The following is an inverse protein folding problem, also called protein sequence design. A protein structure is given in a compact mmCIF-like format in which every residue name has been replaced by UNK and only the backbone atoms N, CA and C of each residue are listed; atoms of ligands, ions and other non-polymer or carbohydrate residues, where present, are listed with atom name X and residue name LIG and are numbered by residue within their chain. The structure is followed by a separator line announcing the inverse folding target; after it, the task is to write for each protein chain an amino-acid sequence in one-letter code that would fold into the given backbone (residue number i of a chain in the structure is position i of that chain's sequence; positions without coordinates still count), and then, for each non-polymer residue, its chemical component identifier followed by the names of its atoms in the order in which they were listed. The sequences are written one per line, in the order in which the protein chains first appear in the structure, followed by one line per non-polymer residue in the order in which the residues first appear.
data_IF_581667423341
#
_entry.id   IF_581667423341
#
_cell.length_a   1.000
_cell.length_b   1.000
_cell.length_c   1.000
_cell.angle_alpha   90.00
_cell.angle_beta   90.00
_cell.angle_gamma   90.00
#
_symmetry.space_group_name_H-M   'P 1'
#
loop_
_entity.id
_entity.type
_entity.pdbx_description
1 polymer ?
#
# COMPACT_ATOMS: atom_id res chain seq x y z
N UNK A 1 60.77 -51.54 15.71
CA UNK A 1 60.25 -51.69 14.86
C UNK A 1 58.85 -51.08 15.52
N UNK A 2 58.66 -49.81 15.56
CA UNK A 2 57.69 -49.66 16.22
C UNK A 2 56.29 -49.10 15.19
N UNK A 3 55.19 -49.86 15.44
CA UNK A 3 53.92 -49.73 14.56
C UNK A 3 53.02 -48.87 15.20
N UNK A 4 52.81 -47.52 15.08
CA UNK A 4 51.99 -46.92 15.42
C UNK A 4 51.16 -46.14 14.45
N UNK A 5 49.73 -46.95 14.30
CA UNK A 5 48.51 -46.60 13.06
C UNK A 5 48.23 -45.37 13.34
N UNK A 6 48.22 -44.63 12.94
CA UNK A 6 47.36 -42.92 13.23
C UNK A 6 45.51 -43.46 13.43
N UNK A 7 45.20 -42.76 14.59
CA UNK A 7 43.42 -42.80 14.91
C UNK A 7 42.91 -42.25 13.91
N UNK A 8 41.95 -42.77 12.95
CA UNK A 8 40.65 -42.20 12.60
C UNK A 8 39.93 -41.62 13.01
N UNK A 9 39.82 -40.18 13.34
CA UNK A 9 38.85 -39.43 13.88
C UNK A 9 37.55 -39.47 13.38
N UNK A 10 36.54 -40.28 13.83
CA UNK A 10 35.41 -40.18 13.75
C UNK A 10 34.67 -38.89 13.21
N UNK A 11 34.54 -38.61 11.89
CA UNK A 11 33.31 -38.28 11.40
C UNK A 11 32.13 -38.50 11.32
N UNK A 12 31.45 -38.40 13.01
CA UNK A 12 30.15 -38.58 13.20
C UNK A 12 29.60 -37.65 14.27
N UNK A 13 29.25 -36.13 14.05
CA UNK A 13 29.46 -35.53 14.81
C UNK A 13 28.13 -34.42 14.35
N UNK A 14 26.84 -34.84 14.03
CA UNK A 14 25.85 -34.32 13.56
C UNK A 14 24.50 -34.88 13.09
N UNK A 15 24.26 -35.79 14.13
CA UNK A 15 22.63 -36.40 14.13
C UNK A 15 21.45 -35.33 13.29
N UNK A 16 20.45 -35.94 13.18
CA UNK A 16 18.76 -35.63 12.55
C UNK A 16 18.57 -34.35 14.15
N UNK A 17 19.11 -34.48 15.26
CA UNK A 17 18.70 -33.48 16.12
C UNK A 17 19.38 -32.68 16.47
N UNK A 18 21.00 -32.38 15.89
CA UNK A 18 21.75 -31.15 15.92
C UNK A 18 21.94 -30.48 14.47
N UNK A 19 20.76 -31.14 13.67
CA UNK A 19 20.36 -30.43 12.10
C UNK A 19 19.06 -29.74 12.43
N UNK A 20 18.24 -30.30 13.70
CA UNK A 20 16.82 -29.66 13.87
C UNK A 20 16.75 -28.43 14.79
N UNK A 21 18.29 -28.34 15.66
CA UNK A 21 18.25 -27.06 16.83
C UNK A 21 18.76 -26.04 16.02
N UNK A 22 19.89 -26.28 14.82
CA UNK A 22 20.22 -25.73 14.32
C UNK A 22 19.68 -25.17 13.32
N UNK A 23 18.34 -25.45 12.94
CA UNK A 23 17.12 -24.79 12.01
C UNK A 23 16.37 -24.40 12.95
N UNK A 24 15.94 -24.39 13.92
CA UNK A 24 15.48 -23.85 15.03
C UNK A 24 16.34 -22.57 15.70
N UNK A 25 17.82 -22.37 15.32
CA UNK A 25 18.72 -21.92 16.27
C UNK A 25 18.61 -20.51 14.70
N UNK A 26 18.34 -20.64 13.44
CA UNK A 26 18.64 -19.90 12.69
C UNK A 26 17.29 -19.30 12.61
N UNK A 27 17.26 -17.86 14.12
CA UNK A 27 16.48 -17.14 13.56
C UNK A 27 16.59 -16.73 11.92
N UNK A 28 15.86 -16.57 11.29
CA UNK A 28 15.56 -16.20 9.75
C UNK A 28 15.85 -14.15 9.97
N UNK A 29 16.32 -14.16 10.12
CA UNK A 29 17.24 -12.71 10.05
C UNK A 29 16.26 -12.26 9.13
N UNK A 30 14.76 -11.18 9.42
CA UNK A 30 13.88 -10.87 8.55
C UNK A 30 14.40 -9.56 8.11
N UNK A 31 14.92 -9.30 7.39
CA UNK A 31 15.18 -7.68 6.43
C UNK A 31 13.72 -7.67 6.87
N UNK A 32 13.70 -6.21 7.46
CA UNK A 32 12.44 -5.22 7.26
C UNK A 32 11.85 -4.59 5.88
N UNK A 33 13.03 -4.56 4.72
CA UNK A 33 12.80 -4.25 3.30
C UNK A 33 13.95 -5.06 2.49
N UNK A 34 13.69 -5.18 1.22
CA UNK A 34 14.23 -5.38 0.16
C UNK A 34 15.70 -3.87 -0.37
N UNK A 35 16.43 -3.44 -0.55
CA UNK A 35 17.42 -2.78 -1.07
C UNK A 35 18.10 -3.01 -2.54
N UNK A 36 17.10 -2.90 -3.43
CA UNK A 36 17.55 -3.01 -5.02
C UNK A 36 18.95 -2.84 -5.15
N UNK A 37 19.91 -4.12 -5.74
CA UNK A 37 21.00 -3.73 -6.53
C UNK A 37 21.04 -3.39 -7.53
N UNK A 38 19.81 -3.78 -8.39
CA UNK A 38 19.49 -3.70 -9.99
C UNK A 38 18.79 -2.39 -10.28
N UNK A 39 19.53 -1.65 -10.86
CA UNK A 39 18.73 -0.52 -11.62
C UNK A 39 17.28 -0.84 -12.25
N UNK A 40 16.85 -0.15 -12.20
CA UNK A 40 15.19 -0.01 -13.10
C UNK A 40 15.85 -0.19 -14.22
N UNK A 41 15.18 -0.88 -15.09
CA UNK A 41 14.98 -1.29 -16.51
C UNK A 41 14.32 -0.11 -17.43
N UNK A 42 14.62 1.50 -18.01
CA UNK A 42 13.73 1.72 -18.38
C UNK A 42 13.56 1.77 -19.97
N UNK A 43 11.95 1.35 -19.90
CA UNK A 43 11.31 0.70 -21.19
C UNK A 43 10.79 1.91 -22.21
N UNK A 44 10.99 3.23 -21.53
CA UNK A 44 10.53 4.23 -22.37
C UNK A 44 11.46 5.23 -22.56
N UNK A 45 11.88 6.04 -23.43
CA UNK A 45 13.05 7.15 -23.45
C UNK A 45 12.30 8.39 -22.47
N UNK A 46 13.27 9.09 -22.53
CA UNK A 46 13.03 10.51 -21.64
C UNK A 46 11.86 11.56 -22.05
N UNK A 47 12.26 11.55 -23.54
CA UNK A 47 10.96 12.36 -24.63
C UNK A 47 9.74 11.78 -24.71
N UNK A 48 9.43 10.05 -24.35
CA UNK A 48 7.97 9.57 -24.26
C UNK A 48 7.59 9.65 -22.93
N UNK A 49 8.43 9.95 -21.40
CA UNK A 49 7.79 10.06 -20.16
C UNK A 49 7.36 12.03 -20.29
N UNK A 50 7.96 12.48 -20.45
CA UNK A 50 7.77 13.94 -20.94
C UNK A 50 6.32 13.71 -21.60
N UNK A 51 6.44 13.67 -23.08
CA UNK A 51 5.20 13.29 -23.60
C UNK A 51 3.57 12.98 -23.16
N UNK A 52 4.12 11.87 -22.06
CA UNK A 52 3.03 11.16 -21.68
C UNK A 52 2.75 12.38 -20.32
N UNK A 53 3.50 12.82 -19.80
CA UNK A 53 3.56 13.95 -18.71
C UNK A 53 2.69 14.98 -19.04
N UNK A 54 3.17 15.97 -20.41
CA UNK A 54 2.75 16.95 -21.02
C UNK A 54 1.31 16.80 -21.47
N UNK A 55 0.66 15.33 -21.65
CA UNK A 55 -0.54 15.25 -22.18
C UNK A 55 -1.23 14.99 -21.02
N UNK A 56 -0.55 14.56 -19.92
CA UNK A 56 -1.43 14.60 -18.74
C UNK A 56 -1.89 15.93 -18.13
N UNK A 57 -1.29 16.40 -18.47
CA UNK A 57 -1.30 18.17 -18.00
C UNK A 57 -2.67 18.87 -18.88
N UNK A 58 -2.54 18.36 -20.21
CA UNK A 58 -3.11 18.85 -20.90
C UNK A 58 -4.71 18.34 -20.99
N UNK A 59 -4.80 16.94 -20.34
CA UNK A 59 -6.15 16.39 -19.80
C UNK A 59 -6.32 17.47 -18.40
N UNK A 60 -6.03 17.54 -17.91
CA UNK A 60 -6.12 17.90 -16.65
C UNK A 60 -6.72 19.28 -16.65
N UNK A 61 -5.77 19.99 -17.93
CA UNK A 61 -6.64 21.59 -18.27
C UNK A 61 -7.50 21.98 -19.04
N UNK A 62 -7.87 21.43 -19.84
CA UNK A 62 -8.32 20.76 -21.11
C UNK A 62 -9.98 19.98 -20.82
N UNK A 63 -10.09 18.92 -20.26
CA UNK A 63 -10.66 18.11 -19.87
C UNK A 63 -11.48 18.03 -18.56
N UNK A 64 -10.78 18.53 -17.83
CA UNK A 64 -10.80 18.12 -16.75
C UNK A 64 -11.22 17.11 -15.91
N UNK A 65 -11.26 16.82 -14.49
CA UNK A 65 -11.84 15.88 -13.66
C UNK A 65 -12.67 16.09 -12.37
N UNK A 66 -13.47 15.13 -12.38
CA UNK A 66 -15.09 15.28 -11.76
C UNK A 66 -14.77 15.07 -9.65
N UNK A 67 -15.12 16.04 -9.26
CA UNK A 67 -14.24 15.55 -7.88
C UNK A 67 -16.57 15.40 -7.37
N UNK A 68 -16.87 13.74 -7.42
CA UNK A 68 -18.57 14.12 -7.11
C UNK A 68 -18.94 14.18 -5.64
N UNK A 69 -19.65 14.56 -5.09
CA UNK A 69 -20.49 14.93 -3.88
C UNK A 69 -18.97 15.34 -2.61
N UNK A 70 -18.50 16.03 -3.12
CA UNK A 70 -16.96 16.62 -2.61
C UNK A 70 -17.56 18.05 -2.14
N UNK A 71 -17.66 18.97 -1.62
CA UNK A 71 -17.87 20.21 -1.83
C UNK A 71 -16.52 20.75 -1.16
N UNK A 72 -15.84 20.19 0.03
CA UNK A 72 -14.73 20.43 0.38
C UNK A 72 -13.60 20.75 -0.29
N UNK A 73 -13.50 19.59 -1.18
CA UNK A 73 -12.54 19.35 -2.28
C UNK A 73 -12.58 20.04 -3.06
N UNK A 74 -13.86 20.44 -3.96
CA UNK A 74 -13.99 21.93 -4.89
C UNK A 74 -13.38 23.21 -3.94
N UNK A 75 -13.79 23.47 -2.84
CA UNK A 75 -13.55 24.49 -2.12
C UNK A 75 -11.79 24.82 -1.75
N UNK A 76 -11.00 23.07 -1.69
CA UNK A 76 -9.82 23.52 -1.60
C UNK A 76 -9.03 23.60 -3.17
N UNK A 77 -9.53 23.05 -3.92
CA UNK A 77 -8.98 23.20 -5.42
C UNK A 77 -9.07 24.73 -5.81
N UNK A 78 -10.63 25.19 -5.81
CA UNK A 78 -10.66 26.91 -5.62
C UNK A 78 -9.89 27.58 -5.24
N UNK A 79 -9.17 27.20 -4.24
CA UNK A 79 -8.36 28.27 -3.44
C UNK A 79 -6.88 28.21 -3.90
N UNK A 80 -6.88 27.00 -4.54
CA UNK A 80 -5.47 26.54 -5.17
C UNK A 80 -5.75 27.37 -6.85
N UNK A 81 -6.76 27.62 -6.99
CA UNK A 81 -6.40 28.56 -8.69
C UNK A 81 -7.36 27.43 -9.64
N UNK A 82 -7.91 26.56 -9.21
CA UNK A 82 -8.60 25.36 -10.40
C UNK A 82 -9.85 26.28 -11.14
N UNK A 83 -10.21 26.20 -12.27
CA UNK A 83 -11.42 26.53 -12.53
C UNK A 83 -12.07 25.37 -12.49
N UNK A 84 -13.86 25.57 -11.42
CA UNK A 84 -14.35 24.69 -11.58
C UNK A 84 -15.64 24.67 -11.86
N UNK A 85 -16.77 23.60 -13.13
CA UNK A 85 -17.69 23.81 -13.43
C UNK A 85 -18.55 23.40 -13.41
N UNK A 86 -19.83 23.37 -11.79
CA UNK A 86 -20.39 21.92 -11.61
C UNK A 86 -19.38 21.77 -10.56
N UNK A 87 -19.27 20.50 -10.82
CA UNK A 87 -18.34 19.36 -9.49
C UNK A 87 -16.95 18.53 -10.97
N UNK A 88 -16.84 19.49 -11.87
CA UNK A 88 -15.60 19.29 -12.97
C UNK A 88 -14.97 20.67 -12.64
N UNK A 89 -13.42 20.30 -12.23
CA UNK A 89 -12.26 20.79 -12.45
C UNK A 89 -11.45 20.75 -13.44
N UNK A 90 -10.68 21.95 -13.41
CA UNK A 90 -9.76 21.89 -14.62
C UNK A 90 -8.50 22.70 -14.15
N UNK A 91 -7.42 22.06 -14.16
CA UNK A 91 -6.25 22.27 -13.73
C UNK A 91 -5.32 23.29 -14.26
N UNK A 92 -4.67 24.46 -13.89
CA UNK A 92 -4.09 25.38 -14.58
C UNK A 92 -2.32 24.28 -14.86
N UNK A 93 -2.28 24.35 -16.09
CA UNK A 93 -0.71 23.88 -16.25
C UNK A 93 0.37 23.39 -15.49
N UNK A 94 1.21 22.67 -14.87
CA UNK A 94 2.00 22.91 -13.97
C UNK A 94 1.75 22.72 -12.64
N UNK A 95 0.50 22.70 -12.01
CA UNK A 95 -0.11 23.11 -11.00
C UNK A 95 0.14 21.28 -10.32
N UNK A 96 -0.73 20.51 -10.57
CA UNK A 96 -0.71 19.24 -10.13
C UNK A 96 0.90 18.53 -9.98
N UNK A 97 1.66 18.65 -10.99
CA UNK A 97 3.24 18.68 -11.03
C UNK A 97 3.79 19.28 -9.82
N UNK A 98 3.37 20.81 -9.82
CA UNK A 98 4.36 21.09 -8.42
C UNK A 98 3.91 20.74 -6.98
N UNK A 99 1.96 20.19 -6.68
CA UNK A 99 2.05 19.53 -5.51
C UNK A 99 2.84 18.24 -5.50
N UNK A 100 2.74 17.87 -6.24
CA UNK A 100 3.62 16.47 -6.38
C UNK A 100 4.77 16.19 -6.07
N UNK A 101 5.84 17.72 -6.10
CA UNK A 101 7.16 17.80 -6.12
C UNK A 101 7.38 18.15 -4.28
N UNK A 102 5.91 17.83 -3.65
CA UNK A 102 6.13 18.34 -1.89
C UNK A 102 6.11 16.92 -1.24
N UNK A 103 5.78 16.20 -2.37
CA UNK A 103 5.58 14.69 -1.41
C UNK A 103 7.43 14.32 -1.38
N UNK A 104 7.11 13.60 -0.14
CA UNK A 104 8.77 13.66 0.52
C UNK A 104 8.99 12.08 -0.66
N UNK A 105 10.59 12.03 -1.17
CA UNK A 105 11.00 11.16 -2.23
C UNK A 105 10.89 9.67 -1.43
N UNK A 106 10.92 9.66 0.07
CA UNK A 106 11.11 8.30 0.90
C UNK A 106 10.90 8.52 2.12
N UNK A 107 10.36 7.86 3.03
CA UNK A 107 9.70 7.97 4.43
C UNK A 107 9.50 6.96 4.95
N UNK A 108 9.71 6.70 6.46
CA UNK A 108 9.86 5.34 7.27
C UNK A 108 8.11 5.11 7.58
N UNK A 109 7.78 3.55 7.26
CA UNK A 109 6.66 3.51 7.59
C UNK A 109 6.76 2.86 9.15
N UNK A 110 6.27 3.21 10.60
CA UNK A 110 6.42 2.86 11.63
C UNK A 110 5.74 1.41 12.07
N UNK A 111 6.37 0.35 12.32
CA UNK A 111 5.81 -0.86 12.96
C UNK A 111 5.77 -1.14 14.50
N UNK A 112 4.65 -1.45 15.11
CA UNK A 112 5.05 -1.67 16.70
C UNK A 112 6.08 -2.55 17.02
N UNK A 113 6.76 -2.90 16.37
CA UNK A 113 8.30 -3.65 16.21
C UNK A 113 9.31 -2.39 15.61
N UNK A 114 9.77 -2.08 16.14
CA UNK A 114 10.70 -1.27 15.86
C UNK A 114 11.83 -1.85 14.67
N UNK A 115 12.14 -2.68 15.06
CA UNK A 115 12.89 -4.01 13.86
C UNK A 115 12.12 -4.24 12.65
N UNK A 116 11.24 -4.18 12.48
CA UNK A 116 10.47 -4.30 11.65
C UNK A 116 9.76 -2.76 10.77
N UNK A 117 10.17 -1.68 10.99
CA UNK A 117 9.87 -0.53 10.25
C UNK A 117 10.33 -0.64 8.82
N UNK A 118 9.54 -0.17 7.66
CA UNK A 118 9.77 -0.20 6.90
C UNK A 118 10.51 0.91 6.16
N UNK A 119 11.47 1.27 5.17
CA UNK A 119 11.75 2.65 4.22
C UNK A 119 10.90 2.18 2.87
N UNK A 120 10.04 3.29 2.37
CA UNK A 120 9.44 3.25 1.43
C UNK A 120 10.04 4.29 0.50
N UNK A 121 10.22 3.78 -0.45
CA UNK A 121 10.83 4.84 -1.81
C UNK A 121 12.89 4.49 -1.95
N UNK A 122 13.22 5.44 -3.24
CA UNK A 122 13.95 4.99 -3.60
C UNK A 122 14.24 3.57 -4.36
N UNK A 123 15.52 3.26 -4.04
CA UNK A 123 16.06 1.73 -3.72
C UNK A 123 15.23 0.73 -3.46
N UNK A 124 14.45 1.09 -2.24
CA UNK A 124 14.02 -0.11 -1.47
C UNK A 124 12.42 -0.43 -1.87
N UNK A 125 12.49 -1.41 -1.54
CA UNK A 125 11.56 -2.69 -1.74
C UNK A 125 10.53 -3.48 -0.56
N UNK A 126 9.93 -2.74 -0.40
CA UNK A 126 8.55 -3.70 0.55
C UNK A 126 7.56 -4.65 -0.20
N UNK A 127 7.25 -5.76 0.33
CA UNK A 127 6.77 -6.57 -0.02
C UNK A 127 5.35 -6.49 0.44
N UNK A 128 4.43 -6.25 0.28
CA UNK A 128 2.98 -6.84 1.04
C UNK A 128 2.07 -8.16 0.00
N UNK A 129 1.04 -8.62 0.90
CA UNK A 129 0.06 -9.62 0.39
C UNK A 129 -0.35 -8.92 -0.54
N UNK A 130 -1.18 -9.86 -1.27
CA UNK A 130 -2.24 -9.56 -2.36
C UNK A 130 -3.25 -9.04 -1.90
N UNK A 131 -4.56 -7.62 -2.22
CA UNK A 131 -5.14 -6.86 -1.57
C UNK A 131 -6.55 -7.20 -2.32
N UNK A 132 -7.82 -7.65 -1.41
CA UNK A 132 -9.01 -7.37 -1.70
C UNK A 132 -9.97 -8.44 -2.77
N UNK A 133 -9.43 -9.78 -2.07
CA UNK A 133 -9.78 -11.13 -3.35
C UNK A 133 -11.37 -11.57 -2.21
N UNK A 134 -12.38 -11.53 -2.62
CA UNK A 134 -13.57 -11.66 -1.67
C UNK A 134 -14.15 -13.15 -1.61
N UNK A 135 -12.42 -14.43 -2.44
CA UNK A 135 -12.59 -15.72 -2.20
C UNK A 135 -11.11 -15.97 -1.77
N UNK A 136 -11.48 -16.94 -1.58
CA UNK A 136 -10.31 -18.16 -0.73
C UNK A 136 -10.79 -19.63 -1.58
N UNK A 137 -9.15 -20.12 -1.44
CA UNK A 137 -9.10 -21.57 -2.32
C UNK A 137 -8.23 -22.16 -1.29
N UNK A 138 -8.55 -22.91 -0.02
CA UNK A 138 -8.19 -24.33 0.42
C UNK A 138 -7.18 -25.05 -0.17
N UNK A 139 -6.17 -25.93 1.07
CA UNK A 139 -5.51 -26.76 0.31
C UNK A 139 -6.24 -27.96 -0.29
N UNK A 140 -7.31 -28.36 -0.22
CA UNK A 140 -8.43 -29.21 -0.96
C UNK A 140 -8.72 -28.53 -2.51
N UNK A 141 -8.30 -27.32 -2.84
CA UNK A 141 -8.91 -27.17 -3.72
C UNK A 141 -10.10 -26.12 -4.00
N UNK A 142 -11.04 -26.15 -3.24
CA UNK A 142 -12.41 -25.58 -2.99
C UNK A 142 -12.37 -23.94 -3.00
N UNK A 143 -12.81 -23.65 -4.12
CA UNK A 143 -13.06 -21.97 -3.72
C UNK A 143 -14.28 -21.29 -2.85
N UNK A 144 -14.65 -20.95 -1.93
CA UNK A 144 -15.42 -20.29 -1.39
C UNK A 144 -15.60 -18.86 -1.07
N UNK A 145 -16.28 -18.28 -0.67
CA UNK A 145 -15.87 -16.80 0.09
C UNK A 145 -15.69 -16.82 1.41
N UNK A 146 -14.42 -15.66 1.46
CA UNK A 146 -13.99 -15.63 2.71
C UNK A 146 -14.76 -15.33 4.07
N UNK A 147 -14.45 -15.64 5.30
CA UNK A 147 -14.48 -15.52 6.40
C UNK A 147 -13.51 -14.89 7.12
N UNK A 148 -13.93 -13.95 8.18
CA UNK A 148 -13.14 -13.21 9.05
C UNK A 148 -11.72 -14.82 9.80
N UNK A 149 -12.05 -15.94 9.83
CA UNK A 149 -10.92 -16.63 10.24
C UNK A 149 -10.13 -16.83 9.34
N UNK A 150 -10.39 -16.99 8.14
CA UNK A 150 -9.04 -17.00 7.25
C UNK A 150 -8.51 -15.64 6.41
N UNK A 151 -8.69 -14.34 6.99
CA UNK A 151 -8.72 -13.40 7.21
C UNK A 151 -7.48 -13.33 8.60
N UNK A 152 -7.59 -13.88 9.78
CA UNK A 152 -6.65 -14.09 10.62
C UNK A 152 -5.28 -15.08 10.19
N UNK A 153 -5.84 -16.04 9.47
CA UNK A 153 -4.99 -16.83 9.18
C UNK A 153 -4.39 -16.75 8.33
N UNK A 154 -4.57 -15.91 7.47
CA UNK A 154 -3.86 -14.94 6.38
C UNK A 154 -2.76 -14.27 7.01
N UNK A 155 -3.20 -12.91 7.89
CA UNK A 155 -2.61 -12.27 8.56
C UNK A 155 -1.68 -13.30 9.06
N UNK A 156 -1.28 -14.27 10.22
CA UNK A 156 -0.96 -15.03 10.93
C UNK A 156 -0.01 -15.75 9.83
N UNK A 157 0.02 -16.35 8.49
CA UNK A 157 0.90 -16.74 7.27
C UNK A 157 1.31 -15.49 7.09
N UNK A 158 1.30 -14.47 6.67
CA UNK A 158 2.17 -13.13 6.27
C UNK A 158 3.43 -12.75 7.49
N UNK A 159 2.81 -12.59 8.90
CA UNK A 159 3.98 -12.80 10.42
C UNK A 159 4.79 -13.91 9.52
N UNK A 160 4.71 -14.81 9.93
CA UNK A 160 5.72 -15.73 9.45
C UNK A 160 6.40 -15.90 8.58
N UNK A 161 6.04 -15.22 7.48
CA UNK A 161 6.61 -15.74 6.18
C UNK A 161 7.73 -14.56 6.05
N UNK A 162 9.15 -14.26 6.29
CA UNK A 162 10.08 -13.55 6.18
C UNK A 162 10.34 -13.00 4.90
N UNK A 163 9.77 -13.30 4.20
CA UNK A 163 10.17 -12.72 2.86
C UNK A 163 8.89 -11.79 2.59
N UNK A 164 7.37 -11.75 3.46
CA UNK A 164 6.62 -10.68 3.40
C UNK A 164 7.04 -9.12 4.52
N UNK A 165 7.55 -8.34 4.59
CA UNK A 165 7.64 -7.21 4.71
C UNK A 165 6.50 -6.55 5.65
N UNK A 166 5.82 -6.33 5.08
CA UNK A 166 3.85 -6.00 5.26
C UNK A 166 2.58 -6.60 5.19
N UNK A 167 2.32 -6.39 6.27
CA UNK A 167 1.14 -7.79 7.15
C UNK A 167 0.12 -7.17 5.80
N UNK A 168 0.17 -6.12 5.01
CA UNK A 168 -1.02 -5.87 3.68
C UNK A 168 -1.85 -5.24 4.48
N UNK A 169 -3.15 -4.99 3.86
CA UNK A 169 -4.92 -4.21 4.46
C UNK A 169 -5.67 -5.56 4.00
N UNK A 170 -6.79 -5.37 3.17
CA UNK A 170 -7.82 -6.46 2.73
C UNK A 170 -6.91 -7.22 2.31
N UNK A 171 -6.53 -8.50 3.31
CA UNK A 171 -5.87 -9.72 2.43
C UNK A 171 -6.77 -10.62 2.19
N UNK A 172 -7.98 -10.41 2.01
CA UNK A 172 -9.43 -11.39 1.93
C UNK A 172 -10.65 -10.45 2.27
N UNK A 173 -11.61 -10.27 1.80
CA UNK A 173 -12.67 -9.75 2.46
C UNK A 173 -13.98 -10.58 2.83
N UNK A 174 -13.79 -10.56 4.22
CA UNK A 174 -14.44 -11.07 4.68
C UNK A 174 -15.82 -10.81 4.95
N UNK A 175 -16.75 -12.13 4.80
CA UNK A 175 -18.09 -11.41 4.06
C UNK A 175 -19.30 -12.65 5.52
N UNK A 176 -18.54 -12.63 5.77
CA UNK A 176 -19.52 -13.53 7.74
C UNK A 176 -19.62 -12.55 8.20
N UNK A 177 -19.16 -11.25 8.35
CA UNK A 177 -19.94 -10.35 9.12
C UNK A 177 -20.06 -8.81 8.69
N UNK A 178 -20.68 -8.45 9.48
CA UNK A 178 -21.77 -7.08 9.02
C UNK A 178 -20.67 -5.75 8.50
N UNK A 179 -20.82 -5.59 7.19
CA UNK A 179 -20.22 -4.58 6.25
C UNK A 179 -20.02 -3.65 7.22
N UNK A 180 -20.91 -2.99 8.05
CA UNK A 180 -20.82 -1.69 8.84
C UNK A 180 -20.22 -1.86 10.76
N UNK A 181 -18.81 -2.86 10.58
CA UNK A 181 -18.22 -3.18 10.97
C UNK A 181 -17.19 -3.90 11.03
N UNK A 182 -17.35 -4.72 9.95
CA UNK A 182 -15.80 -5.35 9.56
C UNK A 182 -14.46 -5.38 9.21
N UNK A 183 -14.33 -3.91 8.93
CA UNK A 183 -13.64 -3.27 8.96
C UNK A 183 -12.47 -3.06 10.02
N UNK A 184 -13.43 -3.06 11.44
CA UNK A 184 -13.10 -3.40 12.63
C UNK A 184 -12.15 -4.50 13.10
N UNK A 185 -12.49 -5.46 12.63
CA UNK A 185 -12.17 -6.77 13.24
C UNK A 185 -10.89 -7.04 11.60
N UNK A 186 -10.81 -6.53 11.25
CA UNK A 186 -9.97 -6.76 9.80
C UNK A 186 -8.53 -6.07 10.89
N UNK A 187 -8.58 -4.70 10.84
CA UNK A 187 -7.91 -3.81 11.63
C UNK A 187 -6.94 -4.29 12.74
N UNK A 188 -7.75 -4.55 13.74
CA UNK A 188 -7.29 -5.78 14.60
C UNK A 188 -7.02 -7.06 14.54
N UNK A 189 -7.28 -7.51 13.46
CA UNK A 189 -6.28 -8.52 12.80
C UNK A 189 -5.00 -8.35 12.62
N UNK A 190 -4.99 -7.44 12.25
CA UNK A 190 -3.80 -6.97 11.89
C UNK A 190 -3.07 -6.35 13.17
N UNK A 191 -3.36 -5.78 13.72
CA UNK A 191 -2.97 -5.39 15.58
C UNK A 191 -2.75 -6.40 15.98
N UNK A 192 -3.31 -7.53 16.38
CA UNK A 192 -3.62 -8.07 17.18
C UNK A 192 -2.49 -9.57 17.06
N UNK A 193 -2.07 -10.21 15.49
CA UNK A 193 -1.68 -10.77 14.99
C UNK A 193 -0.14 -10.98 14.62
N UNK A 194 0.52 -9.79 14.50
CA UNK A 194 1.46 -9.02 13.88
C UNK A 194 1.38 -8.27 14.12
N UNK A 195 3.21 -7.69 14.36
CA UNK A 195 3.91 -6.75 14.57
C UNK A 195 4.40 -5.77 13.56
N UNK A 196 4.21 -6.19 12.31
CA UNK A 196 4.58 -5.89 10.85
C UNK A 196 3.87 -4.16 10.65
N UNK A 197 4.10 -3.78 9.78
CA UNK A 197 3.25 -2.39 9.23
C UNK A 197 2.09 -3.11 8.30
N UNK A 198 1.40 -1.96 8.72
CA UNK A 198 -0.35 -2.73 8.10
C UNK A 198 -0.70 -1.26 7.18
N UNK A 199 -2.09 -1.89 6.54
CA UNK A 199 -2.63 -0.79 5.67
C UNK A 199 -3.95 -0.65 6.70
N UNK A 200 -4.60 0.83 6.55
CA UNK A 200 -5.84 1.22 6.69
C UNK A 200 -6.77 1.05 5.79
N UNK A 201 -8.26 1.16 6.96
CA UNK A 201 -9.81 0.78 5.97
C UNK A 201 -9.78 1.96 5.25
N UNK A 202 -10.19 2.14 3.36
CA UNK A 202 -10.41 3.13 2.92
C UNK A 202 -11.78 3.38 2.60
N UNK A 203 -12.61 2.23 3.14
CA UNK A 203 -14.32 1.97 2.40
C UNK A 203 -15.26 3.11 2.70
N UNK A 204 -14.81 3.65 3.65
CA UNK A 204 -15.99 5.29 4.03
C UNK A 204 -14.87 5.91 4.65
N UNK A 205 -14.87 7.11 4.82
CA UNK A 205 -14.44 8.34 5.70
C UNK A 205 -14.15 7.80 7.29
N UNK A 206 -15.14 7.86 8.08
CA UNK A 206 -15.73 7.12 9.24
C UNK A 206 -14.99 5.93 9.52
N UNK A 207 -14.68 4.93 8.54
CA UNK A 207 -13.70 4.00 9.03
C UNK A 207 -12.31 3.90 8.73
N UNK A 208 -12.10 4.72 8.08
CA UNK A 208 -10.46 5.50 8.24
C UNK A 208 -10.78 6.03 9.72
N UNK A 209 -11.33 7.38 9.84
CA UNK A 209 -11.57 7.15 11.49
C UNK A 209 -11.26 6.46 12.41
N UNK A 210 -11.92 5.27 12.09
CA UNK A 210 -12.05 4.11 13.22
C UNK A 210 -10.96 3.25 13.10
N UNK A 211 -10.29 3.10 11.93
CA UNK A 211 -8.71 2.79 11.51
C UNK A 211 -7.70 3.56 12.80
N UNK A 212 -7.67 4.78 12.67
CA UNK A 212 -6.54 6.02 13.26
C UNK A 212 -6.97 5.98 14.20
N UNK A 213 -8.05 5.56 15.47
CA UNK A 213 -8.22 5.62 16.58
C UNK A 213 -7.66 4.12 17.37
N UNK A 214 -7.80 3.27 16.14
CA UNK A 214 -7.63 1.96 16.94
C UNK A 214 -6.17 2.21 16.87
N UNK A 215 -4.91 2.92 15.83
CA UNK A 215 -3.87 3.07 15.95
C UNK A 215 -3.05 3.72 16.80
N UNK A 216 -3.97 4.77 17.34
CA UNK A 216 -3.54 5.97 18.41
C UNK A 216 -3.77 4.93 20.10
N UNK A 217 -4.38 3.87 20.10
CA UNK A 217 -4.90 3.04 21.32
C UNK A 217 -3.67 2.14 21.18
N UNK A 218 -2.85 2.04 19.91
CA UNK A 218 -1.67 0.60 19.97
C UNK A 218 -0.25 1.56 20.12
N UNK A 219 -0.44 2.77 19.31
CA UNK A 219 1.33 3.47 19.29
C UNK A 219 0.84 4.55 20.29
N UNK A 220 -0.15 5.16 20.77
CA UNK A 220 0.14 6.45 21.62
C UNK A 220 -0.43 7.39 20.37
N UNK A 221 -1.29 8.19 21.13
CA UNK A 221 -1.50 9.36 20.74
C UNK A 221 -0.30 10.44 20.08
N UNK A 222 0.54 10.84 20.93
CA UNK A 222 1.25 11.07 20.31
C UNK A 222 2.44 10.86 19.47
N UNK A 223 1.85 9.66 18.97
CA UNK A 223 2.79 8.80 17.90
C UNK A 223 2.44 8.83 16.24
N UNK A 224 0.38 8.99 16.81
CA UNK A 224 -0.17 8.49 15.57
C UNK A 224 -0.18 10.43 14.83
N UNK A 225 0.59 10.81 13.62
CA UNK A 225 0.79 12.09 13.34
C UNK A 225 1.97 12.54 12.95
N UNK A 226 3.20 12.39 13.71
CA UNK A 226 4.23 12.77 13.72
C UNK A 226 5.27 11.76 12.77
N UNK A 227 4.80 10.35 13.28
CA UNK A 227 5.25 9.38 12.25
C UNK A 227 4.11 9.11 11.83
N UNK A 228 4.75 8.20 10.46
CA UNK A 228 3.37 7.14 9.83
C UNK A 228 3.67 6.27 10.05
N UNK A 229 2.89 5.56 10.62
CA UNK A 229 2.62 4.07 11.19
C UNK A 229 1.81 3.05 10.40
N UNK A 230 0.95 3.83 9.30
CA UNK A 230 -0.01 3.01 8.56
C UNK A 230 0.16 3.79 7.23
N UNK A 231 0.15 3.35 5.73
CA UNK A 231 -0.37 3.42 5.03
C UNK A 231 -1.90 3.36 4.24
N UNK A 232 -2.64 3.95 2.88
CA UNK A 232 -3.47 3.53 2.89
C UNK A 232 -3.95 2.71 1.27
N UNK A 233 -4.75 2.77 0.76
CA UNK A 233 -4.69 2.38 -0.83
C UNK A 233 -5.86 2.78 -1.10
N UNK A 234 -6.34 4.15 -1.56
CA UNK A 234 -6.95 4.55 -2.28
C UNK A 234 -6.80 4.89 -3.97
N UNK A 235 -7.80 4.23 -3.76
CA UNK A 235 -8.72 4.29 -5.66
C UNK A 235 -9.09 5.56 -6.17
N UNK A 236 -9.10 5.98 -7.13
CA UNK A 236 -9.74 6.69 -8.28
C UNK A 236 -10.68 6.21 -8.75
N UNK A 237 -12.05 6.53 -8.99
CA UNK A 237 -12.98 6.14 -9.62
C UNK A 237 -13.01 6.60 -11.29
N UNK A 238 -12.02 5.45 -11.79
CA UNK A 238 -11.70 5.45 -12.97
C UNK A 238 -13.09 5.60 -14.09
N UNK A 239 -13.18 6.36 -15.46
CA UNK A 239 -12.48 7.24 -15.67
C UNK A 239 -13.04 8.95 -15.19
N UNK A 240 -11.51 9.32 -14.87
CA UNK A 240 -11.43 10.80 -14.75
C UNK A 240 -12.84 11.10 -13.82
N UNK A 241 -12.47 10.44 -12.21
CA UNK A 241 -13.77 10.69 -11.25
C UNK A 241 -13.12 10.51 -10.06
N UNK A 242 -13.10 11.03 -8.79
CA UNK A 242 -13.03 11.26 -7.37
C UNK A 242 -14.30 11.38 -6.90
N UNK A 243 -14.81 10.18 -5.78
CA UNK A 243 -16.33 10.41 -5.04
C UNK A 243 -15.92 11.22 -3.78
N UNK A 244 -16.46 11.24 -3.24
CA UNK A 244 -16.83 11.30 -1.36
C UNK A 244 -16.17 10.35 -0.43
N UNK A 245 -16.36 9.21 -0.91
CA UNK A 245 -15.54 8.54 -0.13
C UNK A 245 -14.23 7.99 -0.38
N UNK A 246 -13.88 7.53 -0.88
CA UNK A 246 -12.24 7.77 -1.60
C UNK A 246 -11.58 8.90 -1.15
N UNK A 247 -11.97 10.14 -1.55
CA UNK A 247 -11.56 11.46 -1.16
C UNK A 247 -11.36 11.72 0.66
N UNK A 248 -12.70 11.28 0.91
CA UNK A 248 -12.87 11.49 2.34
C UNK A 248 -12.00 10.65 3.24
N UNK A 249 -11.76 9.20 3.03
CA UNK A 249 -10.87 8.64 3.48
C UNK A 249 -9.56 8.97 2.98
N UNK A 250 -8.92 9.43 2.14
CA UNK A 250 -7.78 10.43 1.64
C UNK A 250 -7.73 11.74 2.43
N UNK A 251 -8.66 11.99 2.99
CA UNK A 251 -8.37 13.22 3.75
C UNK A 251 -8.14 13.31 5.18
N UNK A 252 -8.87 12.03 5.67
CA UNK A 252 -8.40 11.39 6.97
C UNK A 252 -7.15 11.33 6.93
N UNK A 253 -6.60 10.47 6.31
CA UNK A 253 -5.11 10.21 6.27
C UNK A 253 -3.84 11.20 6.42
N UNK A 254 -4.43 12.02 5.29
CA UNK A 254 -3.68 12.99 5.02
C UNK A 254 -3.50 14.13 6.16
N UNK A 255 -4.81 14.67 6.40
CA UNK A 255 -4.65 15.66 8.56
C UNK A 255 -4.28 15.15 9.13
N UNK A 256 -3.70 13.58 9.06
CA UNK A 256 -3.52 12.24 10.13
C UNK A 256 -1.79 12.31 9.88
N UNK A 257 -1.28 12.97 8.64
CA UNK A 257 0.58 12.41 8.22
C UNK A 257 0.74 11.21 8.15
N UNK A 258 -0.74 10.73 7.52
CA UNK A 258 -0.58 9.23 7.39
C UNK A 258 -0.06 8.94 5.99
N UNK A 259 0.97 7.65 4.92
CA UNK A 259 1.15 7.65 3.89
C UNK A 259 -0.20 7.10 3.24
N UNK A 260 -0.40 7.52 1.69
CA UNK A 260 -1.23 6.99 1.01
C UNK A 260 -0.94 6.31 -0.38
N UNK A 261 -1.32 5.44 -0.63
CA UNK A 261 -0.92 5.01 -2.11
C UNK A 261 -2.27 4.85 -2.95
N UNK A 262 -1.72 5.80 -3.82
CA UNK A 262 -3.12 6.44 -5.22
C UNK A 262 -2.80 5.28 -6.38
N UNK A 263 -3.75 4.47 -6.26
CA UNK A 263 -4.41 3.36 -7.31
C UNK A 263 -5.71 4.14 -8.54
N UNK A 264 -5.30 4.59 -9.80
CA UNK A 264 -6.00 4.57 -10.80
C UNK A 264 -6.72 3.00 -11.21
N UNK A 265 -8.22 2.77 -11.00
CA UNK A 265 -8.38 1.41 -11.10
C UNK A 265 -8.82 1.47 -12.67
N UNK A 266 -7.56 1.16 -13.80
CA UNK A 266 -7.80 1.54 -14.99
C UNK A 266 -8.02 0.18 -16.30
N UNK A 267 -9.10 -0.11 -16.98
CA UNK A 267 -8.68 -0.74 -17.99
C UNK A 267 -8.31 -0.31 -19.70
N UNK A 268 -7.44 -0.44 -20.08
CA UNK A 268 -6.89 -0.40 -20.95
C UNK A 268 -7.87 -0.75 -22.31
N UNK A 269 -8.94 0.58 -23.34
CA UNK A 269 -10.00 -0.05 -24.16
C UNK A 269 -10.97 -0.02 -23.67
N UNK A 270 -11.56 -0.21 -22.53
CA UNK A 270 -12.68 0.07 -21.45
C UNK A 270 -13.00 1.61 -20.97
N UNK A 271 -12.05 1.72 -19.77
CA UNK A 271 -12.20 2.92 -19.10
C UNK A 271 -10.85 4.14 -19.30
N UNK A 272 -9.77 3.58 -20.76
CA UNK A 272 -9.14 4.54 -21.03
C UNK A 272 -9.06 3.96 -22.76
N UNK A 273 -8.15 4.72 -23.35
CA UNK A 273 -7.52 4.79 -24.09
C UNK A 273 -6.84 3.01 -24.59
N UNK A 274 -7.46 2.39 -25.81
CA UNK A 274 -6.73 1.18 -26.44
C UNK A 274 -5.08 1.24 -26.56
N UNK A 275 -4.80 2.15 -26.43
CA UNK A 275 -2.93 2.73 -26.60
C UNK A 275 -2.40 2.48 -25.25
N UNK A 276 -1.38 2.31 -25.12
CA UNK A 276 -0.34 1.73 -23.60
C UNK A 276 0.22 3.66 -23.19
N UNK A 277 0.32 4.47 -24.17
CA UNK A 277 0.63 5.41 -24.34
C UNK A 277 -0.59 6.40 -23.81
N UNK A 278 -1.96 6.25 -24.21
CA UNK A 278 -2.79 6.80 -23.96
C UNK A 278 -3.67 6.35 -22.90
N UNK A 279 -3.18 5.48 -22.17
CA UNK A 279 -3.60 4.68 -21.00
C UNK A 279 -3.12 5.25 -19.90
N UNK A 280 -1.19 5.30 -20.11
CA UNK A 280 -0.22 6.12 -19.08
C UNK A 280 -0.83 7.34 -18.76
N UNK A 281 -1.32 7.80 -19.87
CA UNK A 281 -1.95 9.61 -19.36
C UNK A 281 -2.52 9.53 -18.58
N UNK A 282 -4.03 8.89 -18.85
CA UNK A 282 -4.83 8.69 -17.86
C UNK A 282 -5.25 8.68 -16.50
N UNK A 283 -3.83 6.75 -16.73
CA UNK A 283 -3.35 6.86 -15.62
C UNK A 283 -2.62 8.24 -14.70
N UNK A 284 -1.91 9.13 -15.24
CA UNK A 284 -1.00 9.81 -14.90
C UNK A 284 -1.82 10.80 -13.91
N UNK A 285 -2.70 11.64 -14.98
CA UNK A 285 -3.60 12.89 -15.06
C UNK A 285 -4.54 12.27 -13.76
N UNK A 286 -4.97 11.00 -13.13
CA UNK A 286 -5.80 10.43 -12.42
C UNK A 286 -5.06 10.76 -11.11
N UNK A 287 -3.84 10.08 -11.41
CA UNK A 287 -3.09 9.61 -9.74
C UNK A 287 -2.22 11.45 -9.80
N UNK A 288 -1.97 12.09 -9.97
CA UNK A 288 -1.16 13.50 -9.59
C UNK A 288 -2.08 14.59 -8.54
N UNK A 289 -3.92 14.18 -9.43
CA UNK A 289 -4.93 14.77 -8.21
C UNK A 289 -4.88 14.20 -6.67
N UNK A 290 -3.71 13.00 -6.78
CA UNK A 290 -4.25 12.95 -4.53
C UNK A 290 -3.18 14.31 -4.14
N UNK A 291 -2.27 14.68 -4.63
CA UNK A 291 -1.84 14.99 -4.10
C UNK A 291 -2.05 16.39 -3.13
N UNK A 292 -2.92 16.59 -4.12
CA UNK A 292 -4.22 18.01 -3.65
C UNK A 292 -4.03 18.37 -2.03
N UNK A 293 -4.26 17.51 -1.47
CA UNK A 293 -4.33 17.30 0.20
C UNK A 293 -3.32 17.48 0.74
N UNK A 294 -2.16 17.44 0.89
CA UNK A 294 -1.03 17.34 0.76
C UNK A 294 -0.51 18.63 0.86
#
# INVERSE_FOLDING_TARGET
MDDTQPERKSRRGGGRGARREARGAAQAVSAPYLVRKIDPIDILSEEACQLIEENAETVLEEIGIDFRDDPEALAILKDKGCDIKGERVHFPRGLARSLCKTAPSSFTQYARNPARNVEIGGKNTVFAPVYGPPFVRDLNGERRYAEIEDFNNFVKLVYMLPGLHHSGGTVCEPVDLPVTKRHLDMVYAHLRYTDKPFMGSVTAPDRAEDTLNLAKIVFGEDVVGPKCVMVSLINANSPMTWDDTMLGALKVYARAGQGTIISPFILAGAMSPVSVAGTLTQILAEAMLSLIHI
#
